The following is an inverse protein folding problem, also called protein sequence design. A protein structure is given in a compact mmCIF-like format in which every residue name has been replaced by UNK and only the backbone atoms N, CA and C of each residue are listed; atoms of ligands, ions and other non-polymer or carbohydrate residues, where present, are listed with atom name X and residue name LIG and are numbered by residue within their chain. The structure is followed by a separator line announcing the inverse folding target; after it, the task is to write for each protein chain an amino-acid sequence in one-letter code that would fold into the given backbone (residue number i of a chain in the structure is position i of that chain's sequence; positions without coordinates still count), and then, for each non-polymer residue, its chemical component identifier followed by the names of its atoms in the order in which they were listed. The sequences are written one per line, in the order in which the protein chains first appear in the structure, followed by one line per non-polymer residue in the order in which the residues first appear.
data_IF_718679809277
#
_entry.id   IF_718679809277
#
_cell.length_a   1.000
_cell.length_b   1.000
_cell.length_c   1.000
_cell.angle_alpha   90.00
_cell.angle_beta   90.00
_cell.angle_gamma   90.00
#
_symmetry.space_group_name_H-M   'P 1'
#
loop_
_entity.id
_entity.type
_entity.pdbx_description
1 polymer ?
#
# COMPACT_ATOMS: atom_id res chain seq x y z
N UNK A 1 -14.75 -9.67 -7.83
CA UNK A 1 -13.69 -9.47 -8.89
C UNK A 1 -12.23 -8.56 -7.72
N UNK A 2 -11.37 -9.06 -8.33
CA UNK A 2 -9.95 -8.48 -7.36
C UNK A 2 -9.22 -7.94 -8.08
N UNK A 3 -8.72 -6.69 -7.53
CA UNK A 3 -7.91 -5.77 -8.19
C UNK A 3 -6.42 -5.61 -7.18
N UNK A 4 -5.66 -5.10 -7.65
CA UNK A 4 -4.19 -4.63 -7.29
C UNK A 4 -4.01 -3.27 -7.95
N UNK A 5 -3.87 -1.96 -7.07
CA UNK A 5 -3.76 -0.87 -7.27
C UNK A 5 -1.84 -0.33 -7.11
N UNK A 6 -2.12 0.50 -8.18
CA UNK A 6 -0.29 0.67 -8.45
C UNK A 6 -0.06 2.26 -8.30
N UNK A 7 0.11 3.05 -7.57
CA UNK A 7 -0.26 4.44 -7.42
C UNK A 7 1.10 5.27 -7.50
N UNK A 8 1.22 5.54 -8.81
CA UNK A 8 2.63 6.09 -9.75
C UNK A 8 1.82 7.31 -10.35
N UNK A 9 1.17 7.95 -9.61
CA UNK A 9 0.52 9.68 -10.12
C UNK A 9 0.87 10.47 -8.90
N UNK A 10 1.11 11.66 -8.85
CA UNK A 10 0.99 12.26 -7.74
C UNK A 10 -0.38 12.43 -7.07
N UNK A 11 -0.06 12.61 -5.43
CA UNK A 11 -0.97 12.77 -4.88
C UNK A 11 -2.04 11.27 -4.88
N UNK A 12 -2.09 10.33 -5.73
CA UNK A 12 -2.71 9.46 -5.95
C UNK A 12 -3.07 8.45 -4.38
N UNK A 13 -2.29 8.72 -3.51
CA UNK A 13 -3.05 7.86 -2.09
C UNK A 13 -3.81 8.96 -1.30
N UNK A 14 -3.27 9.78 -1.37
CA UNK A 14 -3.83 11.25 -0.04
C UNK A 14 -5.56 11.28 -1.20
N UNK A 15 -5.55 12.17 -2.23
CA UNK A 15 -6.64 12.24 -3.10
C UNK A 15 -7.64 10.73 -3.51
N UNK A 16 -7.16 9.41 -4.39
CA UNK A 16 -7.55 9.01 -5.25
C UNK A 16 -7.98 7.58 -4.09
N UNK A 17 -7.02 7.39 -3.03
CA UNK A 17 -7.07 6.47 -2.47
C UNK A 17 -7.96 7.11 -0.81
N UNK A 18 -7.01 7.80 -0.50
CA UNK A 18 -7.44 8.67 1.40
C UNK A 18 -8.81 9.38 0.65
N UNK A 19 -9.63 9.62 -0.37
CA UNK A 19 -10.83 10.51 -0.16
C UNK A 19 -11.93 9.43 -1.39
N UNK A 20 -11.25 8.79 -1.81
CA UNK A 20 -12.64 7.91 -2.67
C UNK A 20 -12.42 6.35 -2.09
N UNK A 21 -11.69 6.06 -2.77
CA UNK A 21 -11.71 4.15 -1.99
C UNK A 21 -11.54 3.75 -0.98
N UNK A 22 -10.73 4.68 0.51
CA UNK A 22 -11.00 4.69 1.55
C UNK A 22 -12.38 4.62 2.10
N UNK A 23 -13.19 5.99 1.94
CA UNK A 23 -15.08 5.80 2.43
C UNK A 23 -15.65 4.48 2.05
N UNK A 24 -15.19 4.04 0.60
CA UNK A 24 -15.75 3.27 -0.09
C UNK A 24 -15.76 1.64 0.27
N UNK A 25 -14.18 1.77 0.79
CA UNK A 25 -13.87 0.22 1.36
C UNK A 25 -14.28 0.13 3.15
N UNK A 26 -14.63 1.34 3.75
CA UNK A 26 -15.08 1.31 4.77
C UNK A 26 -16.92 1.46 5.05
N UNK A 27 -17.51 1.55 4.36
CA UNK A 27 -18.82 1.17 3.63
C UNK A 27 -19.23 0.54 3.09
N UNK A 28 -18.46 -0.39 2.48
CA UNK A 28 -18.49 -1.70 1.71
C UNK A 28 -18.88 -1.13 0.50
N UNK A 29 -18.80 -0.56 -0.47
CA UNK A 29 -19.60 -0.12 -1.42
C UNK A 29 -18.72 -0.17 -2.65
N UNK A 30 -17.34 -0.25 -2.49
CA UNK A 30 -16.69 -0.10 -3.27
C UNK A 30 -16.82 -0.95 -4.94
N UNK A 31 -17.49 -2.39 -4.49
CA UNK A 31 -17.53 -2.85 -5.45
C UNK A 31 -17.17 -4.33 -5.68
N UNK A 32 -15.35 -3.97 -5.58
CA UNK A 32 -14.25 -5.27 -6.06
C UNK A 32 -13.62 -5.42 -4.63
N UNK A 33 -12.88 -6.64 -4.80
CA UNK A 33 -12.12 -7.08 -3.58
C UNK A 33 -10.58 -6.41 -3.73
N UNK A 34 -9.96 -5.07 -3.46
CA UNK A 34 -9.24 -4.86 -3.07
C UNK A 34 -7.80 -5.89 -2.29
N UNK A 35 -7.13 -6.42 -3.44
CA UNK A 35 -5.88 -7.39 -3.04
C UNK A 35 -4.91 -6.62 -2.14
N UNK A 36 -4.39 -5.87 -2.74
CA UNK A 36 -3.23 -4.82 -2.32
C UNK A 36 -3.26 -3.72 -3.11
N UNK A 37 -2.34 -2.78 -2.74
CA UNK A 37 -1.87 -1.53 -3.03
C UNK A 37 -0.25 -0.86 -2.82
N UNK A 38 0.72 -1.07 -4.17
CA UNK A 38 1.65 -0.14 -3.79
C UNK A 38 2.23 0.82 -4.48
N UNK A 39 2.68 1.29 -3.54
CA UNK A 39 2.87 2.78 -3.32
C UNK A 39 4.14 3.34 -3.43
N UNK A 40 4.59 4.41 -4.92
CA UNK A 40 5.75 5.04 -5.07
C UNK A 40 5.59 6.34 -4.66
N UNK A 41 6.76 6.80 -4.67
CA UNK A 41 7.17 8.26 -4.69
C UNK A 41 6.51 8.48 -3.47
N UNK A 42 6.24 9.95 -3.39
CA UNK A 42 5.30 10.33 -2.38
C UNK A 42 4.00 10.15 -1.29
N UNK A 43 3.74 8.86 -2.86
CA UNK A 43 2.55 8.36 -1.93
C UNK A 43 2.56 7.35 -0.89
N UNK A 44 4.06 6.74 -0.62
CA UNK A 44 4.48 6.13 0.73
C UNK A 44 3.95 7.25 1.88
N UNK A 45 4.27 8.64 1.78
CA UNK A 45 3.93 9.26 2.88
C UNK A 45 2.34 9.22 3.69
N UNK A 46 1.71 8.32 2.81
CA UNK A 46 0.22 8.27 3.75
C UNK A 46 0.27 6.98 4.84
N UNK A 47 1.45 6.08 4.48
CA UNK A 47 1.64 4.85 5.52
C UNK A 47 2.44 5.19 6.26
N UNK A 48 3.04 6.82 6.56
CA UNK A 48 3.57 7.24 7.92
C UNK A 48 2.54 7.16 9.29
N UNK A 49 3.56 6.46 10.47
CA UNK A 49 2.95 6.21 11.29
C UNK A 49 2.42 8.10 11.98
N UNK A 50 1.19 7.63 12.32
CA UNK A 50 0.07 8.54 12.89
C UNK A 50 -0.61 9.73 12.12
N UNK A 51 -0.78 9.48 10.58
CA UNK A 51 -1.33 9.70 9.59
C UNK A 51 -3.24 9.21 9.59
N UNK A 52 -4.19 10.31 9.77
CA UNK A 52 -5.21 9.42 9.62
C UNK A 52 -5.82 8.54 9.02
N UNK A 53 -5.73 9.30 7.71
CA UNK A 53 -5.84 7.78 6.52
C UNK A 53 -5.27 6.42 6.76
N UNK A 54 -3.73 7.00 6.76
CA UNK A 54 -2.80 5.82 6.54
C UNK A 54 -3.59 4.61 7.88
N UNK A 55 -3.84 5.04 9.07
CA UNK A 55 -4.34 4.34 10.50
C UNK A 55 -5.72 3.52 9.94
N UNK A 56 -6.56 4.39 9.25
CA UNK A 56 -7.85 3.87 8.29
C UNK A 56 -7.58 2.59 8.00
N UNK A 57 -6.96 2.93 6.61
CA UNK A 57 -6.41 1.93 5.85
C UNK A 57 -5.85 0.64 6.27
N UNK A 58 -5.28 1.05 7.00
CA UNK A 58 -4.35 -0.51 7.22
C UNK A 58 -4.87 -1.34 8.65
N UNK A 59 -6.04 -0.33 9.17
CA UNK A 59 -6.63 -1.25 9.38
C UNK A 59 -8.14 -2.33 8.97
N UNK A 60 -8.50 -1.40 7.63
CA UNK A 60 -9.12 -2.15 6.91
C UNK A 60 -8.04 -3.30 6.28
N UNK A 61 -7.33 -3.29 5.58
CA UNK A 61 -5.90 -3.98 5.19
C UNK A 61 -5.72 -5.03 6.04
N UNK A 62 -5.78 -5.20 7.46
CA UNK A 62 -5.92 -6.23 8.39
C UNK A 62 -6.92 -6.82 7.80
N UNK A 63 -8.20 -6.37 8.43
CA UNK A 63 -9.27 -7.11 8.51
C UNK A 63 -9.64 -7.92 7.34
N UNK A 64 -9.65 -6.99 6.01
CA UNK A 64 -9.71 -7.77 4.90
C UNK A 64 -8.41 -8.83 3.77
N UNK A 65 -7.34 -8.94 4.89
CA UNK A 65 -5.92 -9.41 4.00
C UNK A 65 -5.26 -8.79 2.79
N UNK A 66 -5.20 -7.29 2.83
CA UNK A 66 -5.15 -6.49 1.78
C UNK A 66 -3.30 -6.54 1.92
N UNK A 67 -2.97 -6.44 1.08
CA UNK A 67 -1.26 -5.99 0.93
C UNK A 67 -0.89 -4.38 0.97
N UNK A 68 -0.37 -3.46 2.00
CA UNK A 68 0.27 -2.30 2.09
C UNK A 68 1.54 -2.37 1.44
N UNK A 69 2.18 -1.95 0.19
CA UNK A 69 3.62 -2.11 0.18
C UNK A 69 4.12 -1.27 -0.43
N UNK A 70 5.52 -0.63 0.01
CA UNK A 70 6.23 0.67 -0.11
C UNK A 70 6.91 0.36 -1.11
N UNK A 71 7.13 1.03 -2.28
CA UNK A 71 8.74 0.69 -2.58
C UNK A 71 9.49 1.11 -1.72
N UNK A 72 10.50 0.12 -1.91
CA UNK A 72 11.88 0.00 -0.99
C UNK A 72 12.60 1.46 -1.72
N UNK A 73 12.82 2.27 -2.57
CA UNK A 73 13.84 2.77 -2.56
C UNK A 73 12.85 4.61 -2.67
N UNK A 74 11.80 4.53 -2.53
CA UNK A 74 10.50 5.80 -2.33
C UNK A 74 10.23 5.83 -0.79
N UNK A 75 10.60 4.72 -0.15
CA UNK A 75 10.12 4.42 1.47
C UNK A 75 11.97 5.12 1.89
N UNK A 76 12.79 4.22 2.11
CA UNK A 76 14.11 4.97 1.88
C UNK A 76 14.71 6.12 2.57
N UNK A 77 14.85 6.91 0.94
CA UNK A 77 14.88 8.24 0.68
C UNK A 77 13.79 9.03 1.80
N UNK A 78 12.53 8.65 1.82
CA UNK A 78 11.64 9.25 2.94
C UNK A 78 12.06 8.99 4.18
N UNK A 79 12.64 8.23 4.90
CA UNK A 79 13.07 7.82 6.14
C UNK A 79 11.71 6.64 6.47
N UNK A 80 10.81 6.48 5.84
CA UNK A 80 9.85 5.22 6.41
C UNK A 80 10.43 3.75 6.17
N UNK A 81 12.18 3.94 5.79
CA UNK A 81 12.31 2.13 5.53
C UNK A 81 13.83 2.27 5.74
N UNK A 82 14.73 1.30 6.25
CA UNK A 82 16.18 1.34 6.24
C UNK A 82 16.54 -0.28 6.23
N UNK A 83 17.50 -0.08 5.23
CA UNK A 83 18.32 -1.58 4.32
C UNK A 83 18.34 -2.24 5.64
N UNK A 84 18.35 -3.52 5.11
CA UNK A 84 18.62 -4.81 6.56
C UNK A 84 20.35 -5.30 5.89
N UNK A 85 20.64 -6.08 6.40
CA UNK A 85 21.84 -6.86 6.51
C UNK A 85 21.73 -7.67 5.05
N UNK A 86 20.98 -8.28 4.63
CA UNK A 86 20.61 -8.98 3.88
C UNK A 86 20.49 -8.25 2.03
N UNK A 87 20.54 -6.83 2.11
CA UNK A 87 19.95 -6.56 1.30
C UNK A 87 18.77 -5.91 1.13
N UNK A 88 17.65 -6.46 1.75
CA UNK A 88 16.55 -5.91 1.98
C UNK A 88 16.19 -5.00 2.32
N UNK A 89 14.78 -4.35 3.03
CA UNK A 89 14.47 -3.11 3.27
C UNK A 89 13.04 -3.41 4.29
N UNK A 90 13.37 -2.63 5.89
CA UNK A 90 12.21 -2.90 6.67
C UNK A 90 11.92 -1.78 7.30
N UNK A 91 10.54 -1.59 6.77
CA UNK A 91 9.48 -0.72 7.41
C UNK A 91 10.18 0.23 8.77
N UNK A 92 9.97 1.58 8.54
CA UNK A 92 10.39 2.24 9.73
C UNK A 92 9.39 3.87 9.54
N UNK A 93 8.94 3.69 11.31
CA UNK A 93 7.72 4.91 11.54
C UNK A 93 6.74 4.94 10.80
N UNK A 94 6.22 3.26 10.06
CA UNK A 94 4.67 2.93 9.56
C UNK A 94 3.70 2.97 10.06
N UNK A 95 2.55 3.18 9.80
CA UNK A 95 1.25 2.16 10.48
C UNK A 95 1.82 0.52 10.22
N UNK A 96 0.88 -0.24 11.03
CA UNK A 96 1.23 -1.56 10.95
C UNK A 96 1.01 -2.02 10.08
N UNK A 97 1.48 -3.34 9.49
CA UNK A 97 0.63 -4.50 8.60
C UNK A 97 1.72 -4.23 6.92
N UNK A 98 2.98 -2.83 6.95
CA UNK A 98 3.23 -2.39 5.93
C UNK A 98 4.20 -3.21 5.58
N UNK A 99 4.43 -4.08 4.15
CA UNK A 99 5.11 -4.16 3.56
C UNK A 99 6.59 -2.96 3.12
N UNK A 100 7.78 -3.55 2.62
CA UNK A 100 8.73 -2.09 1.88
C UNK A 100 9.10 -3.47 0.64
N UNK A 101 9.03 -3.28 -0.45
CA UNK A 101 9.85 -4.24 -1.36
C UNK A 101 10.00 -3.63 -2.66
N UNK A 102 10.19 -4.33 -3.75
CA UNK A 102 10.25 -4.25 -4.95
C UNK A 102 9.23 -4.70 -5.97
N UNK A 103 9.14 -4.85 -7.39
CA UNK A 103 8.72 -5.60 -8.06
C UNK A 103 8.35 -7.11 -7.90
N UNK A 104 9.48 -7.81 -8.20
CA UNK A 104 9.30 -9.20 -7.78
C UNK A 104 8.67 -9.61 -6.10
N UNK A 105 9.25 -8.69 -5.34
CA UNK A 105 8.42 -8.81 -3.84
C UNK A 105 6.92 -8.56 -4.04
N UNK A 106 6.11 -7.77 -4.88
CA UNK A 106 4.94 -7.53 -4.77
C UNK A 106 4.19 -8.67 -5.70
N UNK A 107 5.10 -9.12 -6.71
CA UNK A 107 4.39 -10.81 -6.99
C UNK A 107 4.79 -11.63 -6.42
N UNK A 108 5.75 -11.70 -5.58
CA UNK A 108 5.47 -13.23 -4.68
C UNK A 108 4.20 -12.77 -3.64
N UNK A 109 4.12 -11.18 -3.08
CA UNK A 109 3.20 -11.46 -2.01
C UNK A 109 1.25 -11.48 -3.08
N UNK A 110 1.90 -11.07 -3.94
CA UNK A 110 0.50 -10.98 -4.50
C UNK A 110 -0.04 -12.90 -5.16
N UNK A 111 0.97 -13.43 -5.16
CA UNK A 111 0.73 -15.03 -5.81
C UNK A 111 -0.10 -15.76 -5.03
N UNK A 112 -0.43 -15.69 -4.27
CA UNK A 112 -1.60 -16.42 -3.02
C UNK A 112 -2.62 -15.71 -3.07
N UNK A 113 -2.69 -14.85 -3.72
CA UNK A 113 -3.72 -13.64 -3.92
C UNK A 113 -4.30 -13.11 -5.07
N UNK A 114 -3.75 -14.01 -5.82
CA UNK A 114 -4.08 -12.91 -7.70
C UNK A 114 -4.76 -11.86 -7.78
N UNK A 115 -4.61 -10.74 -8.07
CA UNK A 115 -5.49 -10.16 -8.71
C UNK A 115 -6.35 -10.24 -10.01
N UNK A 116 -6.97 -10.04 -10.50
CA UNK A 116 -8.08 -10.19 -11.96
C UNK A 116 -7.51 -8.90 -12.63
N UNK A 117 -7.40 -7.68 -11.91
CA UNK A 117 -6.51 -6.75 -12.71
C UNK A 117 -5.94 -5.45 -11.86
N UNK A 118 -4.67 -5.42 -12.71
CA UNK A 118 -3.57 -4.25 -12.02
C UNK A 118 -4.20 -3.37 -12.52
N UNK A 119 -4.27 -1.90 -11.89
CA UNK A 119 -5.22 -0.83 -12.36
C UNK A 119 -3.81 0.27 -11.53
N UNK A 120 -3.22 1.04 -12.28
CA UNK A 120 -2.40 2.26 -11.94
C UNK A 120 -3.03 3.48 -12.00
N UNK A 121 -3.05 3.76 -11.05
CA UNK A 121 -3.72 5.46 -10.09
C UNK A 121 -2.77 6.58 -10.37
#
# INVERSE_FOLDING_TARGET
MKVAYVLNTPNAANYKVGEMILPQLESDSHGVDVVGIFFFDDNTMLLQKGNPKGERLAKIAAEKGMLLMMCDQCANQRGLASENSDGGYSPEGTVDGVAVGCFPDLYSALSGNMPDQVISL
#
